data_IF_025585440871
#
_entry.id   IF_025585440871
#
_cell.length_a   1.000
_cell.length_b   1.000
_cell.length_c   1.000
_cell.angle_alpha   90.00
_cell.angle_beta   90.00
_cell.angle_gamma   90.00
#
_symmetry.space_group_name_H-M   'P 1'
#
loop_
_entity.id
_entity.type
_entity.pdbx_description
1 polymer ?
#
# COMPACT_ATOMS: atom_id res chain seq x y z
N UNK A 1 29.11 -25.36 101.09
CA UNK A 1 29.99 -24.56 100.92
C UNK A 1 31.01 -24.58 100.09
N UNK A 2 29.89 -24.09 99.07
CA UNK A 2 30.74 -23.98 97.59
C UNK A 2 29.94 -22.66 96.93
N UNK A 3 29.88 -21.68 96.49
CA UNK A 3 28.97 -20.94 95.57
C UNK A 3 29.59 -20.22 94.54
N UNK A 4 28.66 -19.96 93.42
CA UNK A 4 29.26 -19.14 92.08
C UNK A 4 29.19 -20.38 90.94
N UNK A 5 29.04 -20.35 89.71
CA UNK A 5 28.91 -18.71 88.80
C UNK A 5 27.55 -18.80 88.30
N UNK A 6 27.02 -17.73 87.69
CA UNK A 6 25.90 -17.74 87.13
C UNK A 6 26.53 -17.30 85.30
N UNK A 7 25.57 -18.17 84.27
CA UNK A 7 25.91 -17.69 83.37
C UNK A 7 24.25 -17.01 82.46
N UNK A 8 24.00 -15.51 82.29
CA UNK A 8 23.16 -15.31 81.74
C UNK A 8 23.03 -15.38 80.03
N UNK A 9 21.48 -16.08 80.32
CA UNK A 9 20.77 -16.45 78.90
C UNK A 9 20.32 -15.26 78.24
N UNK A 10 21.08 -14.75 77.22
CA UNK A 10 20.83 -13.47 76.69
C UNK A 10 19.96 -14.00 75.44
N UNK A 11 18.56 -13.73 75.31
CA UNK A 11 17.94 -14.19 74.01
C UNK A 11 18.03 -13.20 72.68
N UNK A 12 18.02 -14.16 71.45
CA UNK A 12 17.92 -13.18 70.17
C UNK A 12 16.91 -12.39 70.03
N UNK A 13 17.20 -11.48 70.03
CA UNK A 13 16.24 -10.20 69.49
C UNK A 13 15.97 -10.38 68.20
N UNK A 14 15.00 -10.97 67.65
CA UNK A 14 14.28 -11.28 66.38
C UNK A 14 13.90 -9.74 65.76
N UNK A 15 14.96 -9.04 64.91
CA UNK A 15 14.81 -7.52 64.15
C UNK A 15 13.83 -8.17 63.06
N UNK A 16 13.38 -6.72 62.71
CA UNK A 16 12.07 -6.54 62.25
C UNK A 16 11.97 -6.68 60.77
N UNK A 17 13.28 -7.83 60.62
CA UNK A 17 13.01 -7.69 59.12
C UNK A 17 12.67 -9.27 58.26
N UNK A 18 12.58 -10.31 59.30
CA UNK A 18 11.72 -11.75 59.30
C UNK A 18 10.02 -11.76 59.03
N UNK A 19 9.05 -10.19 59.03
CA UNK A 19 7.90 -10.60 58.90
C UNK A 19 7.60 -9.68 57.25
N UNK A 20 8.47 -9.47 56.44
CA UNK A 20 8.77 -9.33 54.63
C UNK A 20 9.04 -9.77 54.14
N UNK A 21 9.88 -10.92 54.60
CA UNK A 21 10.10 -12.32 54.06
C UNK A 21 8.92 -13.53 53.98
N UNK A 22 8.10 -13.03 55.37
CA UNK A 22 6.93 -14.60 55.44
C UNK A 22 5.95 -14.07 54.91
N UNK A 23 5.64 -12.49 54.56
CA UNK A 23 4.44 -11.77 54.31
C UNK A 23 4.59 -12.27 52.45
N UNK A 24 5.99 -11.95 51.90
CA UNK A 24 6.41 -12.23 50.27
C UNK A 24 6.06 -13.85 50.20
N UNK A 25 6.64 -14.71 50.90
CA UNK A 25 6.42 -16.46 50.70
C UNK A 25 4.82 -16.66 50.84
N UNK A 26 4.07 -15.63 51.82
CA UNK A 26 2.22 -16.48 51.36
C UNK A 26 1.63 -15.44 50.57
N UNK A 27 2.44 -14.69 49.91
CA UNK A 27 1.94 -14.06 48.79
C UNK A 27 2.34 -14.81 47.47
N UNK A 28 3.19 -15.27 47.21
CA UNK A 28 3.42 -16.29 45.84
C UNK A 28 2.58 -17.23 46.27
N UNK A 29 2.26 -18.11 47.86
CA UNK A 29 1.97 -19.31 47.67
C UNK A 29 0.02 -19.20 47.33
N UNK A 30 -0.61 -17.84 47.45
CA UNK A 30 -1.63 -17.83 47.04
C UNK A 30 -1.73 -17.40 45.67
N UNK A 31 -0.81 -16.78 44.99
CA UNK A 31 -0.82 -16.69 43.72
C UNK A 31 -0.48 -17.84 42.99
N UNK A 32 -0.04 -18.53 43.50
CA UNK A 32 0.09 -20.06 42.62
C UNK A 32 -1.48 -21.19 43.12
N UNK A 33 -1.65 -20.55 44.58
CA UNK A 33 -3.07 -21.41 44.63
C UNK A 33 -4.00 -20.91 43.65
N UNK A 34 -4.02 -19.67 43.29
CA UNK A 34 -5.06 -18.62 42.38
C UNK A 34 -5.31 -18.85 41.17
N UNK A 35 -3.65 -19.44 40.91
CA UNK A 35 -3.55 -20.03 38.96
C UNK A 35 -4.00 -21.29 38.99
N UNK A 36 -3.58 -21.85 40.03
CA UNK A 36 -4.00 -23.55 39.84
C UNK A 36 -5.46 -23.75 40.17
N UNK A 37 -6.71 -22.67 40.60
CA UNK A 37 -7.62 -23.18 40.71
C UNK A 37 -8.38 -21.96 39.96
N UNK A 38 -7.91 -21.61 38.27
CA UNK A 38 -8.71 -21.11 37.93
C UNK A 38 -9.28 -22.35 36.95
N UNK A 39 -10.96 -22.18 36.66
CA UNK A 39 -11.32 -23.29 36.35
C UNK A 39 -11.02 -22.99 34.59
N UNK A 40 -10.86 -24.37 34.23
CA UNK A 40 -10.73 -24.36 32.15
C UNK A 40 -12.08 -24.19 31.99
N UNK A 41 -12.36 -23.33 31.46
CA UNK A 41 -13.43 -22.58 30.76
C UNK A 41 -13.41 -23.62 29.35
N UNK A 42 -14.04 -24.49 29.50
CA UNK A 42 -14.34 -25.47 28.23
C UNK A 42 -14.71 -23.92 27.19
N UNK A 43 -13.64 -24.14 26.30
CA UNK A 43 -13.91 -23.32 25.31
C UNK A 43 -15.35 -23.93 24.64
N UNK A 44 -16.06 -23.13 24.57
CA UNK A 44 -17.53 -23.65 23.57
C UNK A 44 -17.18 -23.66 22.35
N UNK A 45 -17.58 -24.40 21.42
CA UNK A 45 -17.01 -25.02 19.86
C UNK A 45 -17.66 -23.50 19.13
N UNK A 46 -16.66 -22.55 18.58
CA UNK A 46 -17.06 -21.43 18.57
C UNK A 46 -18.14 -22.11 16.85
N UNK A 47 -18.65 -21.41 16.36
CA UNK A 47 -19.89 -22.22 15.00
C UNK A 47 -19.22 -21.51 14.12
N UNK A 48 -18.75 -22.88 13.19
CA UNK A 48 -18.15 -22.96 12.25
C UNK A 48 -18.34 -22.23 11.13
N UNK A 49 -18.22 -20.96 10.99
CA UNK A 49 -18.43 -20.21 9.86
C UNK A 49 -18.21 -21.18 8.87
N UNK A 50 -19.25 -20.82 7.14
CA UNK A 50 -18.60 -21.83 6.52
C UNK A 50 -17.26 -21.23 5.90
N UNK A 51 -16.25 -22.03 5.57
CA UNK A 51 -15.39 -21.90 5.82
C UNK A 51 -15.43 -21.11 3.76
N UNK A 52 -14.75 -19.97 4.07
CA UNK A 52 -14.38 -19.30 2.59
C UNK A 52 -13.11 -20.18 2.00
N UNK A 53 -14.07 -20.69 0.31
CA UNK A 53 -12.99 -21.17 -0.35
C UNK A 53 -11.74 -21.07 -0.43
N UNK A 54 -10.78 -21.30 -0.12
CA UNK A 54 -9.28 -20.99 0.30
C UNK A 54 -8.55 -21.33 -1.15
N UNK A 55 -8.19 -20.29 -1.84
CA UNK A 55 -7.30 -20.79 -3.30
C UNK A 55 -6.21 -20.96 -2.42
N UNK A 56 -5.72 -22.02 -3.20
CA UNK A 56 -4.76 -22.60 -3.22
C UNK A 56 -3.34 -21.20 -3.75
N UNK A 57 -2.02 -21.44 -2.58
CA UNK A 57 -1.24 -20.22 -3.21
C UNK A 57 -0.82 -20.55 -4.90
N UNK A 58 -0.49 -21.57 -5.11
CA UNK A 58 -0.38 -21.65 -6.79
C UNK A 58 -1.24 -21.69 -7.87
N UNK A 59 -2.66 -21.55 -7.00
CA UNK A 59 -4.04 -21.45 -7.95
C UNK A 59 -3.48 -19.74 -8.07
N UNK A 60 -3.39 -19.37 -6.78
CA UNK A 60 -3.62 -17.52 -6.68
C UNK A 60 -2.15 -17.19 -7.59
N UNK A 61 -1.07 -17.74 -7.46
CA UNK A 61 0.31 -16.97 -8.40
C UNK A 61 -0.07 -17.39 -9.79
N UNK A 62 -0.48 -18.02 -10.16
CA UNK A 62 -1.06 -18.79 -11.78
C UNK A 62 -2.14 -17.70 -12.46
N UNK A 63 -3.09 -17.17 -11.47
CA UNK A 63 -4.46 -16.86 -11.64
C UNK A 63 -3.79 -15.20 -11.84
N UNK A 64 -5.62 -14.74 -12.33
CA UNK A 64 -5.13 -13.03 -13.51
C UNK A 64 -5.91 -12.46 -12.13
N UNK A 65 -5.88 -12.29 -10.83
CA UNK A 65 -7.11 -11.30 -9.93
C UNK A 65 -6.14 -10.40 -10.32
N UNK A 66 -5.09 -10.17 -10.18
CA UNK A 66 -4.15 -9.08 -10.12
C UNK A 66 -4.82 -8.22 -11.39
N UNK A 67 -4.79 -8.80 -12.72
CA UNK A 67 -5.23 -8.19 -13.91
C UNK A 67 -6.64 -7.80 -14.22
N UNK A 68 -7.56 -8.29 -13.06
CA UNK A 68 -8.72 -8.07 -13.06
C UNK A 68 -9.23 -6.34 -12.15
N UNK A 69 -8.28 -6.70 -11.50
CA UNK A 69 -8.44 -5.47 -9.90
C UNK A 69 -7.41 -4.58 -10.89
N UNK A 70 -6.83 -4.30 -11.48
CA UNK A 70 -6.31 -3.05 -12.55
C UNK A 70 -7.20 -2.75 -13.93
N UNK A 71 -7.78 -3.45 -14.02
CA UNK A 71 -9.11 -3.09 -15.10
C UNK A 71 -10.43 -2.26 -14.04
N UNK A 72 -10.63 -2.91 -12.54
CA UNK A 72 -11.17 -1.59 -11.77
C UNK A 72 -10.66 -0.46 -11.32
N UNK A 73 -9.84 -0.87 -11.08
CA UNK A 73 -8.88 0.55 -10.73
C UNK A 73 -8.98 1.82 -12.05
N UNK A 74 -8.86 1.18 -13.34
CA UNK A 74 -9.35 2.15 -14.70
C UNK A 74 -10.42 2.11 -14.80
N UNK A 75 -11.71 1.88 -13.64
CA UNK A 75 -12.87 2.09 -14.05
C UNK A 75 -13.71 1.04 -14.89
N UNK A 76 -13.00 -0.03 -15.12
CA UNK A 76 -13.62 -0.81 -15.84
C UNK A 76 -14.26 -1.94 -15.38
N UNK A 77 -15.50 -2.31 -15.74
CA UNK A 77 -16.43 -3.22 -14.95
C UNK A 77 -15.89 -4.51 -15.69
N UNK A 78 -15.46 -5.39 -14.92
CA UNK A 78 -15.11 -6.85 -15.15
C UNK A 78 -16.69 -7.78 -15.08
N UNK A 79 -17.06 -8.35 -16.30
CA UNK A 79 -17.65 -9.32 -16.58
C UNK A 79 -17.25 -10.81 -16.48
N UNK A 80 -18.13 -11.10 -15.10
CA UNK A 80 -18.13 -12.76 -14.91
C UNK A 80 -18.77 -13.76 -15.46
N UNK A 81 -19.39 -13.69 -16.69
CA UNK A 81 -20.05 -14.39 -17.59
C UNK A 81 -20.00 -13.66 -19.03
N UNK A 82 -20.11 -15.05 -20.32
CA UNK A 82 -20.11 -14.13 -21.55
C UNK A 82 -21.28 -13.82 -22.05
N UNK A 83 -22.44 -14.30 -20.70
CA UNK A 83 -23.63 -13.33 -21.38
C UNK A 83 -24.36 -12.20 -20.70
N UNK A 84 -23.66 -11.65 -19.65
CA UNK A 84 -23.94 -10.49 -19.09
C UNK A 84 -22.79 -9.07 -20.04
N UNK A 85 -21.58 -10.06 -20.52
CA UNK A 85 -21.06 -8.94 -21.48
C UNK A 85 -21.56 -8.89 -23.22
N UNK A 86 -22.19 -10.41 -23.16
CA UNK A 86 -22.93 -10.22 -24.59
C UNK A 86 -24.20 -8.80 -25.00
N UNK A 87 -24.14 -7.94 -23.65
CA UNK A 87 -25.32 -7.50 -23.58
C UNK A 87 -25.08 -6.24 -23.64
N UNK A 88 -23.83 -5.72 -24.01
CA UNK A 88 -22.68 -4.78 -23.88
C UNK A 88 -22.41 -4.63 -25.24
N UNK A 89 -22.31 -2.97 -25.38
CA UNK A 89 -22.45 -2.82 -27.36
C UNK A 89 -20.87 -2.95 -27.74
N UNK A 90 -20.53 -3.35 -28.56
CA UNK A 90 -18.75 -3.75 -29.22
C UNK A 90 -18.03 -2.70 -28.97
N UNK A 91 -18.83 -1.47 -29.34
CA UNK A 91 -17.72 -0.05 -28.99
C UNK A 91 -17.67 0.20 -27.77
N UNK A 92 -18.39 -0.17 -26.61
CA UNK A 92 -17.78 -0.05 -25.17
C UNK A 92 -17.28 -1.19 -24.93
N UNK A 93 -17.07 -1.97 -25.36
CA UNK A 93 -16.38 -3.90 -24.63
C UNK A 93 -15.01 -3.59 -25.07
N UNK A 94 -14.66 -3.97 -23.92
CA UNK A 94 -12.92 -4.52 -24.15
C UNK A 94 -13.20 -5.82 -23.85
N UNK A 95 -12.06 -6.74 -24.81
CA UNK A 95 -12.15 -8.24 -24.59
C UNK A 95 -10.93 -8.56 -24.45
N UNK A 96 -10.15 -9.24 -23.27
CA UNK A 96 -8.96 -10.12 -22.67
C UNK A 96 -9.04 -11.22 -22.94
N UNK A 97 -8.06 -11.91 -23.95
CA UNK A 97 -8.10 -13.48 -24.06
C UNK A 97 -6.36 -13.54 -24.05
N UNK A 98 -6.62 -14.64 -22.93
CA UNK A 98 -4.95 -15.71 -22.14
C UNK A 98 -5.11 -17.11 -22.40
N UNK A 99 -3.60 -17.02 -22.71
CA UNK A 99 -3.27 -18.42 -23.13
C UNK A 99 -4.44 -19.00 -24.30
N UNK A 100 -4.71 -20.29 -23.91
CA UNK A 100 -5.16 -21.13 -25.33
C UNK A 100 -6.77 -20.81 -25.88
N UNK A 101 -6.21 -20.02 -26.67
CA UNK A 101 -7.47 -19.42 -27.25
C UNK A 101 -8.35 -20.71 -28.68
N UNK A 102 -7.85 -21.34 -28.93
CA UNK A 102 -8.12 -22.24 -29.97
C UNK A 102 -9.58 -22.93 -30.29
N UNK A 103 -10.76 -23.04 -28.99
CA UNK A 103 -12.12 -23.56 -29.26
C UNK A 103 -12.71 -22.78 -28.63
N UNK A 104 -12.58 -21.65 -28.06
CA UNK A 104 -13.54 -20.63 -27.14
C UNK A 104 -14.42 -19.32 -27.73
N UNK A 105 -13.45 -18.58 -28.63
CA UNK A 105 -13.57 -17.29 -28.89
C UNK A 105 -14.78 -17.55 -30.32
N UNK A 106 -15.84 -16.25 -30.16
CA UNK A 106 -16.41 -15.75 -31.07
C UNK A 106 -15.38 -15.23 -31.91
N UNK A 107 -15.92 -14.99 -33.45
CA UNK A 107 -14.88 -13.91 -35.06
C UNK A 107 -14.13 -12.77 -34.02
N UNK A 108 -13.17 -13.38 -33.33
CA UNK A 108 -12.49 -12.01 -32.58
C UNK A 108 -12.14 -10.91 -33.62
N UNK A 109 -12.15 -11.32 -35.22
CA UNK A 109 -11.87 -10.23 -36.16
C UNK A 109 -12.96 -9.45 -36.28
N UNK A 110 -14.51 -10.11 -36.14
CA UNK A 110 -15.59 -9.23 -36.46
C UNK A 110 -15.82 -8.95 -35.11
N UNK A 111 -15.33 -8.75 -33.49
CA UNK A 111 -15.86 -8.76 -32.90
C UNK A 111 -14.57 -6.83 -32.78
N UNK A 112 -13.31 -7.27 -33.17
CA UNK A 112 -12.77 -5.67 -33.22
C UNK A 112 -13.34 -4.64 -34.53
N UNK A 113 -13.28 -5.86 -35.39
CA UNK A 113 -14.10 -4.52 -36.91
C UNK A 113 -15.51 -3.96 -36.22
N UNK A 114 -15.79 -4.66 -35.47
CA UNK A 114 -17.39 -3.64 -34.94
C UNK A 114 -17.07 -2.82 -33.88
N UNK A 115 -16.06 -2.56 -33.70
CA UNK A 115 -15.63 -1.04 -32.39
C UNK A 115 -15.08 -1.59 -31.63
N UNK A 116 -15.01 -2.97 -30.93
CA UNK A 116 -14.49 -3.35 -30.00
C UNK A 116 -12.72 -3.49 -29.80
N UNK A 117 -12.46 -3.20 -28.42
CA UNK A 117 -11.16 -3.03 -28.35
C UNK A 117 -10.37 -4.79 -27.83
N UNK A 118 -9.17 -4.79 -28.06
CA UNK A 118 -8.68 -6.82 -27.91
C UNK A 118 -7.54 -6.82 -27.06
N UNK A 119 -7.35 -7.18 -26.34
CA UNK A 119 -6.15 -7.52 -25.78
C UNK A 119 -5.89 -9.50 -26.02
N UNK A 120 -4.91 -9.57 -26.62
CA UNK A 120 -4.72 -10.81 -26.87
C UNK A 120 -2.68 -11.38 -26.38
N UNK A 121 -3.19 -12.51 -25.29
CA UNK A 121 -1.92 -12.53 -25.24
C UNK A 121 -1.82 -14.05 -25.42
N UNK A 122 -0.92 -14.72 -25.89
CA UNK A 122 -1.25 -16.86 -26.17
C UNK A 122 0.60 -16.85 -26.48
N UNK A 123 1.33 -17.81 -25.33
CA UNK A 123 1.82 -18.47 -25.55
C UNK A 123 1.84 -20.12 -26.84
N UNK A 124 0.51 -20.14 -26.67
CA UNK A 124 -0.25 -21.80 -26.82
C UNK A 124 -0.57 -21.55 -28.45
N UNK A 125 0.27 -22.25 -29.30
CA UNK A 125 0.33 -22.68 -30.37
C UNK A 125 0.32 -21.66 -31.74
N UNK A 126 0.61 -22.14 -32.98
CA UNK A 126 1.11 -21.38 -34.27
C UNK A 126 -0.42 -20.94 -34.47
N UNK A 127 -0.78 -19.53 -34.49
CA UNK A 127 -2.00 -19.01 -34.59
C UNK A 127 -1.77 -17.20 -35.48
N UNK A 128 -2.10 -17.37 -36.93
CA UNK A 128 -1.64 -16.09 -37.99
C UNK A 128 -3.35 -15.52 -37.76
N UNK A 129 -3.16 -14.62 -37.21
CA UNK A 129 -4.03 -13.50 -38.03
C UNK A 129 -4.00 -13.03 -39.17
N UNK A 130 -4.68 -13.60 -40.55
CA UNK A 130 -3.93 -13.20 -41.54
C UNK A 130 -4.68 -11.80 -41.90
N UNK A 131 -5.90 -11.35 -41.43
CA UNK A 131 -6.02 -10.00 -41.87
C UNK A 131 -5.34 -8.62 -41.23
N UNK A 132 -4.38 -9.51 -39.94
CA UNK A 132 -3.31 -8.18 -39.42
C UNK A 132 -2.38 -8.55 -39.62
N UNK A 133 -2.10 -9.76 -40.58
CA UNK A 133 -0.97 -10.81 -40.53
C UNK A 133 0.14 -10.92 -39.72
N UNK A 134 -0.55 -10.96 -38.31
CA UNK A 134 0.33 -11.19 -37.07
C UNK A 134 0.04 -13.07 -36.88
N UNK A 135 1.71 -13.18 -36.98
CA UNK A 135 1.51 -14.68 -36.79
C UNK A 135 2.15 -14.70 -35.31
N UNK A 136 1.88 -15.76 -34.13
CA UNK A 136 1.99 -15.91 -32.91
C UNK A 136 2.69 -17.01 -33.26
N UNK A 137 3.93 -17.27 -32.96
CA UNK A 137 4.62 -18.69 -32.76
C UNK A 137 4.90 -19.30 -31.71
N UNK A 138 4.63 -20.68 -31.33
CA UNK A 138 4.59 -21.12 -29.99
C UNK A 138 6.19 -21.12 -29.24
N UNK A 139 7.05 -21.00 -27.96
CA UNK A 139 8.03 -20.86 -27.55
C UNK A 139 8.54 -22.15 -27.17
N UNK A 140 9.26 -22.38 -26.11
CA UNK A 140 9.92 -21.17 -25.43
C UNK A 140 11.10 -20.63 -26.26
N UNK A 141 11.09 -19.05 -26.71
CA UNK A 141 12.22 -18.40 -27.16
C UNK A 141 13.77 -18.98 -26.05
N UNK A 142 14.59 -19.14 -26.53
CA UNK A 142 15.80 -19.08 -25.33
C UNK A 142 16.60 -18.19 -25.70
N UNK A 143 17.07 -17.42 -25.01
CA UNK A 143 18.16 -16.35 -25.29
C UNK A 143 19.70 -16.59 -24.31
N UNK A 144 20.33 -15.88 -24.36
CA UNK A 144 21.85 -15.94 -23.35
C UNK A 144 21.29 -15.55 -22.05
N UNK A 145 21.29 -16.51 -20.94
CA UNK A 145 21.26 -16.18 -19.49
C UNK A 145 21.54 -14.93 -19.05
N UNK A 146 22.67 -14.07 -19.49
CA UNK A 146 22.72 -12.74 -19.10
C UNK A 146 21.41 -11.96 -19.24
N UNK A 147 20.84 -12.04 -20.34
CA UNK A 147 19.81 -11.33 -20.60
C UNK A 147 18.14 -11.80 -20.06
N UNK A 148 18.43 -12.95 -19.62
CA UNK A 148 17.22 -13.68 -19.12
C UNK A 148 17.07 -13.23 -17.65
N UNK A 149 15.78 -13.34 -17.48
CA UNK A 149 15.09 -13.10 -16.43
C UNK A 149 15.62 -13.37 -14.57
N UNK A 150 16.66 -13.10 -14.26
CA UNK A 150 17.07 -13.96 -13.09
C UNK A 150 18.38 -15.08 -13.78
N UNK A 151 18.56 -14.98 -15.05
CA UNK A 151 19.38 -15.73 -15.31
C UNK A 151 18.93 -17.10 -15.91
N UNK A 152 17.35 -17.11 -16.00
CA UNK A 152 17.21 -18.35 -17.06
C UNK A 152 16.85 -18.26 -18.18
N UNK A 153 16.97 -18.69 -19.40
CA UNK A 153 17.34 -18.47 -20.58
C UNK A 153 16.03 -18.66 -21.22
N UNK A 154 15.21 -19.63 -20.34
CA UNK A 154 13.72 -20.22 -20.83
C UNK A 154 12.50 -19.03 -20.47
N UNK A 155 13.28 -18.36 -20.12
CA UNK A 155 12.23 -16.40 -19.20
C UNK A 155 13.13 -15.42 -20.05
N UNK A 156 13.00 -15.06 -21.27
CA UNK A 156 13.77 -14.02 -21.85
C UNK A 156 13.20 -12.56 -21.40
N UNK A 157 13.85 -11.70 -20.97
CA UNK A 157 13.53 -10.21 -20.73
C UNK A 157 12.81 -9.72 -22.34
N UNK A 158 11.83 -9.45 -22.77
CA UNK A 158 11.40 -8.37 -23.75
C UNK A 158 11.80 -6.64 -23.30
N UNK A 159 12.72 -6.45 -24.18
CA UNK A 159 12.81 -4.67 -24.05
C UNK A 159 11.73 -4.06 -25.58
N UNK A 160 11.46 -2.81 -24.50
CA UNK A 160 11.00 -1.80 -25.23
C UNK A 160 11.51 -1.51 -26.55
N UNK A 161 11.14 -1.09 -27.74
CA UNK A 161 11.46 -0.59 -29.20
C UNK A 161 11.83 1.17 -28.81
N UNK A 162 13.29 1.22 -29.29
CA UNK A 162 13.29 2.66 -28.96
C UNK A 162 12.13 3.29 -29.85
N UNK A 163 12.04 4.63 -29.57
CA UNK A 163 11.52 5.81 -30.72
C UNK A 163 12.17 5.68 -32.13
N UNK A 164 13.38 5.92 -32.30
CA UNK A 164 14.41 5.47 -33.06
C UNK A 164 14.96 4.43 -33.99
N UNK A 165 14.09 3.30 -33.37
CA UNK A 165 14.55 2.07 -34.15
C UNK A 165 14.44 2.11 -35.53
N UNK A 166 15.30 1.44 -35.95
CA UNK A 166 15.53 1.01 -37.19
C UNK A 166 14.71 0.80 -38.33
N UNK A 167 14.52 -0.39 -37.40
CA UNK A 167 13.09 -1.12 -38.49
C UNK A 167 11.08 -0.33 -37.95
N UNK A 168 11.26 0.17 -37.22
CA UNK A 168 9.99 0.81 -36.67
C UNK A 168 9.99 2.00 -35.99
N UNK A 169 10.04 3.46 -36.72
CA UNK A 169 10.75 5.03 -36.25
C UNK A 169 8.94 5.13 -36.18
N UNK A 170 9.47 5.63 -34.74
CA UNK A 170 7.86 7.02 -34.15
C UNK A 170 7.87 6.58 -32.73
N UNK A 171 6.93 7.39 -32.58
CA UNK A 171 6.47 7.43 -31.17
C UNK A 171 5.22 6.41 -30.99
N UNK A 172 5.30 6.09 -30.19
CA UNK A 172 3.74 4.82 -29.86
C UNK A 172 3.59 5.09 -28.26
N UNK A 173 2.24 4.90 -28.22
CA UNK A 173 1.84 5.29 -26.43
C UNK A 173 2.66 3.62 -25.60
N UNK A 174 2.50 2.55 -26.53
CA UNK A 174 2.76 1.37 -25.82
C UNK A 174 4.49 1.20 -25.61
N UNK A 175 4.80 2.38 -26.31
CA UNK A 175 6.76 1.92 -26.13
C UNK A 175 7.09 3.30 -24.99
N UNK A 176 6.07 3.68 -24.06
CA UNK A 176 6.74 4.28 -23.04
C UNK A 176 6.01 3.83 -21.78
N UNK A 177 6.93 4.67 -20.78
CA UNK A 177 6.94 4.48 -18.97
C UNK A 177 6.94 2.74 -18.91
N UNK A 178 7.56 2.15 -19.40
CA UNK A 178 8.47 0.66 -18.94
C UNK A 178 9.75 0.85 -20.09
N UNK A 179 10.44 -0.43 -19.75
CA UNK A 179 11.63 -0.75 -20.47
C UNK A 179 11.52 -1.99 -20.75
N UNK A 180 11.51 -2.94 -19.68
CA UNK A 180 11.50 -4.14 -19.81
C UNK A 180 10.41 -4.99 -19.65
N UNK A 181 9.95 -6.30 -19.66
CA UNK A 181 9.06 -7.11 -19.37
C UNK A 181 9.66 -8.44 -19.32
N UNK A 182 9.36 -9.07 -17.58
CA UNK A 182 9.91 -10.54 -17.71
C UNK A 182 8.60 -11.67 -18.35
N UNK A 183 9.25 -12.30 -18.56
CA UNK A 183 8.36 -13.36 -19.51
C UNK A 183 8.96 -14.95 -18.93
N UNK A 184 7.58 -15.36 -19.27
CA UNK A 184 8.11 -17.11 -18.84
C UNK A 184 7.46 -17.99 -19.78
N UNK A 185 8.96 -18.55 -20.65
CA UNK A 185 8.35 -19.64 -22.08
C UNK A 185 7.69 -19.08 -23.04
N UNK A 186 8.09 -17.82 -23.28
CA UNK A 186 7.23 -17.02 -24.14
C UNK A 186 7.22 -17.41 -25.30
N UNK A 187 6.67 -17.65 -26.76
CA UNK A 187 6.68 -17.62 -27.49
C UNK A 187 7.52 -16.28 -28.61
N UNK A 188 7.21 -16.24 -29.93
CA UNK A 188 7.21 -14.68 -30.84
C UNK A 188 6.19 -14.32 -31.60
N UNK A 189 6.25 -13.12 -31.65
CA UNK A 189 5.42 -12.86 -32.99
C UNK A 189 5.95 -12.30 -34.50
N UNK A 190 5.83 -12.98 -35.45
CA UNK A 190 5.92 -12.31 -36.69
C UNK A 190 5.41 -11.86 -37.65
N UNK A 191 5.64 -10.52 -37.85
CA UNK A 191 4.78 -9.62 -38.62
C UNK A 191 5.15 -10.02 -40.08
N UNK A 192 3.69 -10.10 -41.10
CA UNK A 192 4.04 -10.30 -42.37
C UNK A 192 4.04 -8.76 -42.99
N UNK A 193 4.60 -8.08 -43.89
CA UNK A 193 4.61 -7.24 -44.85
C UNK A 193 2.65 -7.18 -45.40
N UNK A 194 1.79 -6.62 -44.53
CA UNK A 194 0.91 -6.42 -44.93
C UNK A 194 0.33 -5.18 -45.47
N UNK A 195 -0.84 -4.95 -46.10
CA UNK A 195 -1.76 -4.30 -46.40
C UNK A 195 -1.80 -2.61 -46.31
N UNK A 196 -1.58 -1.91 -46.55
CA UNK A 196 -0.76 -0.19 -46.45
C UNK A 196 -1.83 0.34 -45.66
N UNK A 197 -3.13 -0.01 -45.57
CA UNK A 197 -4.15 0.08 -44.65
C UNK A 197 -3.91 0.27 -43.46
N UNK A 198 -3.65 -0.57 -42.36
CA UNK A 198 -3.62 -0.57 -41.09
C UNK A 198 -2.36 -0.49 -40.49
N UNK A 199 -2.24 0.10 -39.47
CA UNK A 199 -0.58 0.78 -38.95
C UNK A 199 -1.06 -0.39 -37.81
N UNK A 200 0.05 -1.34 -38.41
CA UNK A 200 0.91 -2.22 -37.22
C UNK A 200 1.98 -1.61 -36.87
N UNK A 201 2.18 -1.29 -35.44
CA UNK A 201 3.19 -1.06 -34.57
C UNK A 201 4.02 -1.91 -33.43
N UNK A 202 4.74 -2.58 -34.10
CA UNK A 202 5.79 -3.37 -32.75
C UNK A 202 6.00 -2.27 -32.06
N UNK A 203 6.42 -3.07 -30.21
CA UNK A 203 6.19 -2.30 -29.10
C UNK A 203 7.73 -3.02 -28.36
N UNK A 204 7.92 -3.81 -28.69
CA UNK A 204 8.41 -5.35 -27.61
C UNK A 204 9.23 -6.19 -28.64
N UNK A 205 10.52 -6.36 -28.23
CA UNK A 205 11.27 -7.20 -29.11
C UNK A 205 12.15 -8.00 -27.95
N UNK A 206 12.67 -9.30 -28.35
CA UNK A 206 13.50 -10.03 -27.18
C UNK A 206 15.14 -9.46 -28.09
N UNK A 207 15.75 -9.45 -27.13
CA UNK A 207 17.07 -9.27 -27.05
C UNK A 207 18.14 -10.57 -27.62
N UNK A 208 18.93 -10.02 -28.79
CA UNK A 208 19.50 -11.21 -29.67
C UNK A 208 18.68 -12.30 -30.19
N UNK A 209 17.76 -11.91 -30.35
CA UNK A 209 16.59 -12.93 -31.21
C UNK A 209 16.11 -11.72 -32.15
N UNK A 210 16.04 -11.43 -33.18
CA UNK A 210 15.54 -10.63 -34.07
C UNK A 210 14.19 -10.90 -34.28
N UNK A 211 13.07 -10.95 -33.27
CA UNK A 211 11.71 -11.41 -32.90
C UNK A 211 11.05 -10.19 -31.95
N UNK A 212 9.87 -10.11 -32.60
CA UNK A 212 9.28 -9.38 -31.96
C UNK A 212 7.98 -10.22 -30.60
N UNK A 213 8.46 -9.25 -29.85
CA UNK A 213 7.13 -10.16 -28.29
C UNK A 213 5.70 -9.29 -28.67
N UNK A 214 5.93 -8.22 -28.83
CA UNK A 214 4.61 -7.80 -28.92
C UNK A 214 4.23 -6.46 -29.96
N UNK A 215 2.94 -6.20 -30.12
CA UNK A 215 2.30 -5.31 -31.76
C UNK A 215 1.13 -4.56 -31.27
N UNK A 216 0.94 -3.59 -31.47
CA UNK A 216 -0.43 -2.86 -31.52
C UNK A 216 -0.88 -2.80 -32.62
N UNK A 217 -2.11 -2.80 -32.97
CA UNK A 217 -2.99 -2.29 -34.14
C UNK A 217 -3.59 -1.28 -33.91
N UNK A 218 -3.13 -0.03 -34.22
CA UNK A 218 -3.69 1.55 -34.25
C UNK A 218 -4.61 1.83 -35.05
N UNK A 219 -5.77 2.32 -34.50
CA UNK A 219 -6.90 3.24 -35.41
C UNK A 219 -7.82 3.52 -34.81
N UNK A 220 -9.21 4.07 -34.97
CA UNK A 220 -10.16 4.46 -34.32
C UNK A 220 -11.17 3.23 -34.06
N UNK A 221 -11.01 2.05 -35.33
CA UNK A 221 -11.27 0.31 -35.28
C UNK A 221 -10.60 0.06 -36.47
N UNK A 222 -9.82 -1.18 -36.42
CA UNK A 222 -9.79 -2.00 -35.20
C UNK A 222 -8.63 -1.32 -34.25
N UNK A 223 -8.97 -1.46 -32.81
CA UNK A 223 -7.84 -1.14 -31.81
C UNK A 223 -7.29 -2.91 -31.15
N UNK A 224 -6.24 -2.90 -31.23
CA UNK A 224 -5.84 -3.92 -30.19
C UNK A 224 -4.40 -4.41 -29.88
N UNK A 225 -4.02 -4.89 -29.00
CA UNK A 225 -2.55 -5.57 -28.62
C UNK A 225 -2.73 -6.89 -28.70
N UNK A 226 -1.48 -7.02 -29.07
CA UNK A 226 -0.84 -8.99 -29.57
C UNK A 226 0.09 -8.68 -28.76
N UNK A 227 -0.10 -10.05 -27.95
CA UNK A 227 1.38 -10.77 -27.10
C UNK A 227 1.73 -11.98 -27.08
N UNK A 228 3.27 -12.45 -27.21
CA UNK A 228 3.32 -13.99 -27.41
C UNK A 228 3.75 -14.50 -26.04
N UNK A 229 3.18 -13.93 -25.23
CA UNK A 229 2.92 -14.47 -23.41
C UNK A 229 1.82 -14.26 -22.54
N UNK A 230 1.21 -14.77 -22.24
CA UNK A 230 0.38 -14.59 -21.36
C UNK A 230 1.00 -14.25 -19.60
N UNK A 231 1.56 -15.04 -19.41
CA UNK A 231 2.37 -15.06 -18.34
C UNK A 231 2.34 -13.33 -17.59
N UNK A 232 2.81 -12.84 -18.08
CA UNK A 232 3.29 -11.71 -17.88
C UNK A 232 1.92 -10.48 -17.06
N UNK A 233 0.86 -11.12 -17.38
CA UNK A 233 -0.45 -11.25 -16.17
C UNK A 233 -0.72 -11.44 -15.33
N UNK A 234 -0.43 -13.12 -14.95
CA UNK A 234 -0.47 -13.99 -13.79
C UNK A 234 0.30 -12.80 -12.72
N UNK A 235 -0.82 -13.10 -11.32
CA UNK A 235 -0.66 -12.36 -10.17
C UNK A 235 0.83 -12.27 -9.87
N UNK A 236 1.79 -13.53 -9.76
CA UNK A 236 2.67 -13.62 -9.92
C UNK A 236 3.73 -12.99 -10.36
N UNK A 237 3.44 -12.28 -12.27
CA UNK A 237 4.17 -11.97 -13.24
C UNK A 237 4.15 -10.81 -13.09
N UNK A 238 2.75 -9.96 -12.03
CA UNK A 238 2.71 -8.44 -12.25
C UNK A 238 3.74 -7.64 -11.50
N UNK A 239 4.11 -8.62 -10.45
CA UNK A 239 5.37 -7.73 -9.65
C UNK A 239 6.98 -7.74 -10.04
N UNK A 240 6.92 -8.54 -11.53
CA UNK A 240 8.53 -8.53 -11.82
C UNK A 240 8.01 -7.79 -12.82
N UNK A 241 9.62 -7.05 -13.00
CA UNK A 241 9.68 -5.66 -13.94
C UNK A 241 8.58 -4.83 -14.22
N UNK A 242 8.57 -4.61 -15.21
CA UNK A 242 7.45 -3.25 -15.39
C UNK A 242 5.78 -3.80 -16.13
N UNK A 243 5.70 -5.04 -15.77
CA UNK A 243 4.87 -5.65 -15.70
C UNK A 243 3.45 -5.26 -15.73
N UNK A 244 3.28 -4.71 -14.31
CA UNK A 244 2.11 -3.92 -13.76
C UNK A 244 2.04 -2.72 -14.58
N UNK A 245 3.39 -2.37 -14.57
CA UNK A 245 3.40 -0.59 -15.45
C UNK A 245 2.41 -0.88 -16.88
N UNK A 246 3.29 -1.87 -17.32
CA UNK A 246 2.50 -2.47 -19.34
C UNK A 246 1.10 -2.52 -18.73
N UNK A 247 0.66 -3.34 -18.22
CA UNK A 247 -0.30 -4.27 -17.87
C UNK A 247 -1.56 -2.88 -18.43
N UNK A 248 -1.30 -1.85 -16.56
CA UNK A 248 -2.22 -0.66 -16.30
C UNK A 248 -1.71 0.35 -17.74
N UNK A 249 -0.68 0.53 -18.82
CA UNK A 249 -0.78 1.42 -20.02
C UNK A 249 -1.41 0.74 -20.90
N UNK A 250 -1.38 -0.62 -21.13
CA UNK A 250 -2.55 -1.68 -22.09
C UNK A 250 -3.69 -1.06 -22.00
N UNK A 251 -4.34 -1.08 -20.48
CA UNK A 251 -5.83 -1.28 -20.29
C UNK A 251 -6.29 0.16 -20.31
N UNK A 252 -5.24 1.32 -19.78
CA UNK A 252 -5.79 2.33 -20.05
C UNK A 252 -5.97 3.05 -22.12
N UNK A 253 -4.91 2.41 -22.50
CA UNK A 253 -5.24 2.42 -24.11
C UNK A 253 -6.16 1.64 -24.49
N UNK A 254 -6.50 0.74 -24.42
CA UNK A 254 -7.42 -0.37 -25.20
C UNK A 254 -8.78 0.62 -24.51
N UNK A 255 -8.78 1.24 -23.05
CA UNK A 255 -9.63 1.63 -22.45
C UNK A 255 -10.49 3.30 -23.10
N UNK A 256 -9.05 3.85 -24.08
CA UNK A 256 -9.56 4.84 -24.70
C UNK A 256 -11.16 4.47 -25.51
N UNK A 257 -11.69 6.03 -26.06
CA UNK A 257 -12.68 5.71 -26.22
C UNK A 257 -14.04 5.29 -25.74
N UNK A 258 -14.49 5.55 -24.15
CA UNK A 258 -15.33 5.22 -23.56
C UNK A 258 -15.41 3.80 -23.13
N UNK A 259 -14.60 2.91 -23.46
CA UNK A 259 -14.72 1.42 -23.17
C UNK A 259 -14.64 1.17 -21.71
N UNK A 260 -15.53 0.89 -21.58
CA UNK A 260 -16.10 0.30 -19.57
C UNK A 260 -16.31 -0.23 -19.13
N UNK A 261 -16.00 -1.36 -20.03
CA UNK A 261 -16.82 -2.94 -19.83
C UNK A 261 -15.41 -4.28 -20.44
N UNK A 262 -15.34 -5.29 -19.53
CA UNK A 262 -14.04 -5.86 -19.65
C UNK A 262 -14.87 -7.15 -19.86
N UNK A 263 -14.99 -8.11 -20.75
CA UNK A 263 -14.83 -9.70 -20.42
C UNK A 263 -13.46 -10.40 -20.43
N UNK A 264 -12.84 -10.77 -19.64
CA UNK A 264 -11.62 -12.05 -19.74
C UNK A 264 -11.61 -13.21 -19.46
N UNK A 265 -10.70 -13.81 -20.64
CA UNK A 265 -11.05 -15.00 -20.95
C UNK A 265 -9.56 -15.74 -20.94
N UNK A 266 -9.28 -16.41 -19.93
CA UNK A 266 -8.14 -17.65 -19.80
C UNK A 266 -8.18 -18.92 -20.27
N UNK A 267 -7.60 -19.46 -21.04
CA UNK A 267 -7.70 -20.78 -21.28
C UNK A 267 -8.89 -21.47 -21.12
N UNK A 268 -9.60 -20.79 -22.31
CA UNK A 268 -11.02 -20.97 -22.24
C UNK A 268 -12.16 -20.78 -21.33
N UNK A 269 -11.93 -20.56 -20.32
CA UNK A 269 -12.69 -20.06 -19.16
C UNK A 269 -13.45 -18.46 -19.46
N UNK A 270 -14.08 -18.13 -18.57
CA UNK A 270 -14.80 -16.75 -18.28
C UNK A 270 -13.72 -16.73 -16.96
N UNK A 271 -12.76 -15.47 -16.51
CA UNK A 271 -12.10 -15.53 -15.04
C UNK A 271 -13.12 -14.55 -14.28
N UNK A 272 -13.99 -15.07 -13.50
CA UNK A 272 -14.62 -14.74 -12.71
C UNK A 272 -14.00 -13.94 -11.41
N UNK A 273 -14.01 -12.69 -11.59
CA UNK A 273 -12.83 -12.24 -10.19
C UNK A 273 -13.71 -12.26 -9.32
N UNK A 274 -13.03 -13.60 -7.99
CA UNK A 274 -14.05 -13.17 -7.03
C UNK A 274 -13.86 -11.60 -6.30
N UNK A 275 -14.86 -11.80 -5.58
CA UNK A 275 -14.63 -10.33 -4.81
C UNK A 275 -13.57 -9.83 -3.87
N UNK A 276 -12.96 -8.70 -3.82
CA UNK A 276 -12.17 -7.84 -3.45
C UNK A 276 -11.82 -8.80 -1.85
N UNK A 277 -12.89 -8.63 -1.28
CA UNK A 277 -13.00 -9.08 0.12
C UNK A 277 -13.84 -11.11 0.37
N UNK A 278 -13.65 -11.60 -0.77
CA UNK A 278 -13.87 -13.00 -0.21
C UNK A 278 -12.79 -13.67 -0.81
N UNK A 279 -11.50 -13.10 -1.48
CA UNK A 279 -10.37 -13.74 -1.91
C UNK A 279 -9.32 -13.70 -0.29
N UNK A 280 -9.10 -15.00 0.07
CA UNK A 280 -7.75 -14.88 0.79
C UNK A 280 -6.86 -14.72 -0.58
N UNK A 281 -5.88 -14.05 -0.30
CA UNK A 281 -4.83 -14.03 -1.22
C UNK A 281 -3.98 -14.51 -0.04
N UNK A 282 -2.92 -15.38 -1.01
CA UNK A 282 -2.17 -15.97 0.04
C UNK A 282 -0.94 -15.20 0.19
N UNK A 283 -0.28 -14.97 1.70
CA UNK A 283 0.75 -14.21 1.99
C UNK A 283 1.58 -14.43 0.83
N UNK A 284 2.21 -13.09 0.46
CA UNK A 284 3.33 -13.21 -0.57
C UNK A 284 4.35 -13.37 -0.06
N UNK A 285 5.24 -14.31 -1.18
CA UNK A 285 6.47 -14.90 -0.50
C UNK A 285 7.27 -13.79 0.14
N UNK A 286 7.85 -14.21 1.78
CA UNK A 286 8.80 -13.46 2.26
C UNK A 286 9.88 -13.03 1.42
N UNK A 287 10.76 -13.49 0.74
CA UNK A 287 11.67 -13.00 -0.21
C UNK A 287 11.17 -11.73 -0.97
N UNK A 288 10.38 -11.97 -1.80
CA UNK A 288 9.70 -10.75 -2.48
C UNK A 288 9.61 -9.71 -1.91
N UNK A 289 9.18 -10.22 -0.61
CA UNK A 289 8.22 -8.87 -0.17
C UNK A 289 9.30 -7.98 0.70
N UNK A 290 10.23 -8.70 1.06
CA UNK A 290 11.61 -7.88 1.96
C UNK A 290 12.62 -7.92 0.19
N UNK A 291 12.96 -8.42 -0.57
CA UNK A 291 13.08 -7.40 -1.94
C UNK A 291 12.28 -6.28 -2.47
N UNK A 292 10.81 -6.07 -2.36
CA UNK A 292 10.18 -5.08 -3.02
C UNK A 292 10.75 -3.56 -1.74
N UNK A 293 10.46 -4.16 -0.26
CA UNK A 293 10.77 -3.65 0.66
C UNK A 293 12.12 -2.84 0.83
N UNK A 294 13.42 -3.91 -0.15
CA UNK A 294 14.53 -3.05 0.71
C UNK A 294 14.86 -1.76 -0.87
N UNK A 295 13.88 -1.59 -1.99
CA UNK A 295 14.14 -0.55 -2.87
C UNK A 295 12.91 0.22 -2.30
N UNK A 296 12.22 0.57 -1.07
CA UNK A 296 11.71 2.09 -0.96
C UNK A 296 12.45 2.56 -0.16
N UNK A 297 12.09 3.96 0.11
CA UNK A 297 12.89 4.67 0.52
C UNK A 297 12.53 4.63 2.18
N UNK A 298 13.35 4.94 3.14
CA UNK A 298 12.92 4.80 4.66
C UNK A 298 12.04 5.49 4.96
N UNK A 299 11.74 6.68 4.37
CA UNK A 299 10.50 7.22 4.60
C UNK A 299 8.61 6.17 4.45
N UNK A 300 8.81 5.85 2.89
CA UNK A 300 8.01 4.77 2.53
C UNK A 300 7.67 3.47 3.24
N UNK A 301 9.16 3.28 3.86
CA UNK A 301 9.19 2.10 4.30
C UNK A 301 8.39 1.87 6.00
N UNK A 302 8.45 3.14 6.41
CA UNK A 302 8.20 3.54 7.85
C UNK A 302 6.30 3.11 7.87
N UNK A 303 5.88 4.57 6.80
CA UNK A 303 4.57 4.51 6.25
C UNK A 303 4.15 2.77 5.80
N UNK A 304 4.41 2.50 5.32
CA UNK A 304 4.40 0.95 5.01
C UNK A 304 3.81 0.09 6.50
N UNK A 305 5.01 0.25 7.23
CA UNK A 305 4.93 -0.15 8.22
C UNK A 305 3.79 -0.06 9.16
N UNK A 306 3.18 1.36 9.79
CA UNK A 306 3.07 1.69 10.50
C UNK A 306 0.89 1.80 9.72
N UNK A 307 1.44 1.25 7.78
CA UNK A 307 -0.09 0.81 7.31
C UNK A 307 -0.43 -0.55 8.30
N UNK A 308 0.89 -1.47 8.00
CA UNK A 308 0.59 -2.86 8.16
C UNK A 308 0.04 -2.73 9.60
N UNK A 309 0.55 -2.23 10.77
CA UNK A 309 0.35 -2.14 11.78
C UNK A 309 -1.22 -1.97 12.31
N UNK A 310 -1.93 -0.89 11.93
CA UNK A 310 -2.54 -0.04 11.90
C UNK A 310 -3.71 -1.53 11.21
N UNK A 311 -3.57 -2.22 9.88
CA UNK A 311 -4.70 -3.10 9.30
C UNK A 311 -4.83 -4.41 10.14
N UNK A 312 -3.34 -4.97 10.64
CA UNK A 312 -3.51 -5.81 11.67
C UNK A 312 -4.26 -5.65 12.84
N UNK A 313 -3.69 -4.33 13.22
CA UNK A 313 -5.12 -4.07 14.66
C UNK A 313 -6.42 -3.97 14.13
N UNK A 314 -6.94 -4.11 12.69
CA UNK A 314 -8.06 -4.15 13.14
C UNK A 314 -8.67 -4.96 12.66
N UNK A 315 -7.92 -5.98 11.63
CA UNK A 315 -8.63 -7.76 11.41
C UNK A 315 -7.95 -8.59 12.70
N UNK A 316 -8.09 -7.77 13.91
CA UNK A 316 -7.08 -8.74 15.12
C UNK A 316 -6.22 -9.78 14.77
N UNK A 317 -5.43 -9.67 13.25
CA UNK A 317 -4.34 -10.64 13.30
C UNK A 317 -3.48 -10.59 14.02
N UNK A 318 -3.24 -9.65 14.97
CA UNK A 318 -2.29 -9.76 15.96
C UNK A 318 -2.70 -10.31 17.01
N UNK A 319 -3.67 -10.36 17.39
CA UNK A 319 -4.71 -11.09 18.26
C UNK A 319 -5.02 -12.84 18.17
N UNK A 320 -5.42 -13.19 16.47
CA UNK A 320 -4.88 -14.76 16.22
C UNK A 320 -3.61 -15.08 16.03
N UNK A 321 -2.78 -14.24 15.50
CA UNK A 321 -1.20 -14.76 15.96
C UNK A 321 -0.47 -14.54 17.06
N UNK A 322 -0.97 -13.87 18.17
CA UNK A 322 -0.24 -13.94 19.54
C UNK A 322 -1.17 -15.09 20.06
N UNK A 323 -2.70 -15.90 19.88
CA UNK A 323 -3.26 -16.83 20.71
C UNK A 323 -2.44 -18.08 19.77
N UNK A 324 -2.18 -17.91 18.29
CA UNK A 324 -1.63 -19.11 17.73
C UNK A 324 0.19 -19.71 18.64
N UNK A 325 0.84 -18.57 18.94
CA UNK A 325 1.65 -18.65 19.77
C UNK A 325 1.80 -19.16 20.71
N UNK A 326 0.92 -18.35 21.56
CA UNK A 326 -0.01 -18.85 22.65
C UNK A 326 -0.47 -20.31 23.00
N UNK A 327 -1.03 -21.02 21.93
CA UNK A 327 -1.37 -22.20 21.59
C UNK A 327 -0.37 -23.46 21.12
N UNK A 328 0.94 -22.59 20.51
CA UNK A 328 2.23 -24.02 20.93
C UNK A 328 3.10 -23.06 21.69
N UNK A 329 2.99 -22.57 22.94
CA UNK A 329 3.75 -22.54 24.02
C UNK A 329 2.93 -23.70 24.75
N UNK A 330 3.81 -24.25 25.10
CA UNK A 330 2.87 -25.55 26.41
C UNK A 330 2.44 -24.31 27.58
N UNK A 331 1.74 -24.48 28.29
CA UNK A 331 1.03 -23.73 29.63
C UNK A 331 2.24 -23.27 30.59
N UNK A 332 3.14 -24.45 31.02
CA UNK A 332 4.05 -24.70 31.83
C UNK A 332 5.30 -23.53 31.55
N UNK A 333 5.74 -23.05 30.50
CA UNK A 333 6.49 -22.55 29.72
C UNK A 333 6.05 -21.04 29.06
N UNK A 334 4.74 -20.88 29.15
CA UNK A 334 4.01 -19.08 29.15
C UNK A 334 3.87 -18.78 30.56
N UNK A 335 3.26 -19.65 31.45
CA UNK A 335 3.72 -19.10 33.03
C UNK A 335 5.10 -18.95 33.76
N UNK A 336 6.22 -19.79 33.67
CA UNK A 336 7.62 -19.30 33.65
C UNK A 336 8.30 -17.97 32.84
N UNK A 337 7.43 -17.86 31.57
CA UNK A 337 7.99 -16.16 31.30
C UNK A 337 6.89 -15.10 31.64
N UNK A 338 5.84 -15.61 32.16
CA UNK A 338 5.31 -14.39 32.69
C UNK A 338 5.69 -14.18 34.40
N UNK A 339 5.83 -15.01 34.92
CA UNK A 339 6.74 -14.84 36.05
C UNK A 339 7.93 -14.16 36.01
N UNK A 340 8.83 -14.34 35.19
CA UNK A 340 9.90 -13.49 35.07
C UNK A 340 10.10 -12.15 34.79
N UNK A 341 8.89 -12.23 33.72
CA UNK A 341 9.07 -10.79 33.10
C UNK A 341 8.20 -9.62 34.42
N UNK A 342 6.78 -10.05 35.27
CA UNK A 342 6.45 -9.76 36.21
C UNK A 342 7.67 -9.69 37.29
N UNK A 343 8.49 -10.38 37.57
CA UNK A 343 9.69 -10.30 38.92
C UNK A 343 10.67 -9.20 37.96
N UNK A 344 10.99 -9.10 36.91
CA UNK A 344 11.97 -8.31 36.24
C UNK A 344 11.00 -6.64 36.22
N UNK A 345 9.55 -6.45 36.28
CA UNK A 345 8.87 -5.68 36.20
C UNK A 345 8.89 -5.02 37.81
N UNK A 346 8.84 -5.78 38.13
CA UNK A 346 8.50 -5.37 39.95
C UNK A 346 9.73 -4.98 40.42
N UNK A 347 11.02 -5.33 39.85
CA UNK A 347 12.58 -5.16 40.26
C UNK A 347 12.76 -3.57 39.85
N UNK A 348 12.52 -3.64 38.44
CA UNK A 348 12.75 -2.04 37.69
C UNK A 348 11.78 -1.24 38.39
N UNK A 349 10.43 -1.51 38.64
CA UNK A 349 9.59 -0.19 39.74
C UNK A 349 10.20 -0.16 41.32
N UNK A 350 10.84 -1.20 41.85
CA UNK A 350 11.57 -1.17 42.90
C UNK A 350 12.42 -0.08 42.61
N UNK A 351 13.28 -0.07 41.32
CA UNK A 351 14.34 0.68 41.56
C UNK A 351 14.21 1.73 41.21
N UNK A 352 13.40 2.11 40.18
CA UNK A 352 12.72 3.35 39.91
C UNK A 352 12.34 3.88 41.38
N UNK A 353 11.63 3.19 42.11
CA UNK A 353 10.78 3.99 43.64
C UNK A 353 12.52 4.53 44.22
N UNK A 354 13.44 3.69 44.80
CA UNK A 354 15.03 3.90 45.44
C UNK A 354 15.47 5.24 44.71
N UNK A 355 15.43 5.14 43.32
CA UNK A 355 15.90 6.33 42.56
C UNK A 355 14.97 7.60 42.88
N UNK A 356 13.88 8.09 42.57
CA UNK A 356 12.80 8.73 42.85
C UNK A 356 13.25 9.08 44.57
N UNK A 357 13.35 8.42 45.33
CA UNK A 357 13.17 8.59 46.54
C UNK A 357 14.12 9.93 46.92
N UNK A 358 15.29 9.89 45.87
CA UNK A 358 16.86 10.13 46.18
C UNK A 358 16.56 11.76 45.62
N UNK A 359 15.81 12.15 44.97
CA UNK A 359 15.52 13.33 44.36
C UNK A 359 14.80 14.28 45.48
N UNK A 360 15.69 15.16 46.10
CA UNK A 360 14.70 16.23 47.07
C UNK A 360 13.48 17.11 46.60
N UNK A 361 12.47 16.46 47.64
CA UNK A 361 11.11 16.96 47.64
C UNK A 361 11.04 18.76 47.32
N UNK A 362 12.07 19.29 47.09
CA UNK A 362 12.05 20.89 47.45
C UNK A 362 11.78 21.63 46.29
N UNK A 363 11.24 21.48 45.13
CA UNK A 363 11.59 22.22 44.09
C UNK A 363 9.58 22.28 43.34
N UNK A 364 8.94 21.52 43.73
CA UNK A 364 7.71 21.19 42.73
C UNK A 364 6.28 21.62 43.17
N UNK A 365 6.59 22.43 44.71
CA UNK A 365 5.12 22.87 44.85
C UNK A 365 4.64 23.78 43.96
N UNK A 366 5.47 24.45 42.36
CA UNK A 366 4.90 25.79 42.08
C UNK A 366 4.49 25.28 40.25
N UNK A 367 4.01 23.61 40.13
CA UNK A 367 4.08 23.20 38.84
C UNK A 367 2.82 23.39 38.27
N UNK A 368 1.87 22.79 39.85
CA UNK A 368 0.09 22.05 39.75
C UNK A 368 -0.43 23.71 39.11
N UNK A 369 -0.16 25.16 39.40
CA UNK A 369 -1.06 26.21 39.18
C UNK A 369 -1.10 26.66 37.61
N UNK A 370 -0.05 25.77 36.82
CA UNK A 370 0.57 25.69 35.36
C UNK A 370 -0.31 25.36 34.50
N UNK A 371 -0.82 24.40 34.57
CA UNK A 371 -1.20 23.33 33.93
C UNK A 371 -2.86 24.03 33.22
N UNK A 372 -4.20 24.72 33.52
CA UNK A 372 -4.86 25.34 32.87
C UNK A 372 -4.74 26.61 31.78
N UNK A 373 -2.98 27.02 32.60
CA UNK A 373 -2.81 28.52 31.87
C UNK A 373 -2.11 27.96 30.21
N UNK A 374 -1.68 26.70 30.56
CA UNK A 374 -0.40 26.45 29.35
C UNK A 374 -1.73 25.50 28.33
N UNK A 375 -2.80 24.35 28.62
CA UNK A 375 -3.56 24.53 27.91
C UNK A 375 -4.65 25.35 27.18
N UNK A 376 -5.06 26.67 27.94
CA UNK A 376 -5.59 27.53 27.36
C UNK A 376 -4.68 28.29 26.33
N UNK A 377 -3.41 28.55 26.54
CA UNK A 377 -1.93 28.81 25.70
C UNK A 377 -2.32 27.70 24.09
N UNK A 378 -2.53 26.67 24.29
CA UNK A 378 -2.27 25.57 23.33
C UNK A 378 -3.55 26.06 22.67
N UNK A 379 -4.72 25.98 23.14
CA UNK A 379 -5.73 25.67 22.50
C UNK A 379 -6.14 27.43 21.64
N UNK A 380 -5.81 28.73 22.19
CA UNK A 380 -5.43 29.66 20.94
C UNK A 380 -4.70 30.15 19.79
N UNK A 381 -3.30 28.86 20.40
CA UNK A 381 -2.42 28.96 19.01
C UNK A 381 -3.08 27.70 17.86
N UNK A 382 -3.93 27.19 18.65
CA UNK A 382 -4.59 26.13 17.41
C UNK A 382 -5.42 27.08 17.10
N UNK A 383 -6.28 27.82 17.35
CA UNK A 383 -7.40 28.35 16.81
C UNK A 383 -6.99 29.04 15.86
N UNK A 384 -5.60 30.18 16.41
CA UNK A 384 -5.15 31.49 15.21
C UNK A 384 -4.49 30.43 14.05
N UNK A 385 -4.22 29.31 13.86
CA UNK A 385 -3.65 28.44 12.59
C UNK A 385 -4.84 27.97 11.95
N UNK A 386 -5.87 27.59 12.71
CA UNK A 386 -7.53 27.16 11.87
C UNK A 386 -7.69 28.56 11.19
N UNK A 387 -7.54 29.89 11.58
CA UNK A 387 -7.78 31.56 11.01
C UNK A 387 -7.17 31.72 10.00
N UNK A 388 -5.78 31.02 10.12
CA UNK A 388 -4.73 31.24 8.95
C UNK A 388 -4.85 30.56 8.01
N UNK A 389 -5.32 28.99 8.05
CA UNK A 389 -5.61 28.06 6.93
C UNK A 389 -7.23 28.36 6.55
N UNK A 390 -8.04 28.79 6.65
CA UNK A 390 -9.06 29.24 6.40
C UNK A 390 -9.17 30.75 5.51
N UNK A 391 -8.27 31.46 5.80
CA UNK A 391 -7.66 32.49 5.04
C UNK A 391 -6.81 32.16 3.89
N UNK A 392 -6.34 31.16 3.58
CA UNK A 392 -5.12 30.44 2.66
C UNK A 392 -6.12 29.85 1.95
N UNK A 393 -7.16 29.53 2.38
CA UNK A 393 -8.25 28.64 1.29
C UNK A 393 -9.06 29.60 0.06
N UNK A 394 -9.43 30.73 1.43
CA UNK A 394 -10.25 31.55 0.61
C UNK A 394 -9.48 32.19 -0.34
N UNK A 395 -8.28 32.72 0.01
CA UNK A 395 -7.46 33.62 -1.02
C UNK A 395 -6.75 32.39 -2.24
N UNK A 396 -6.68 30.91 -1.84
CA UNK A 396 -6.24 30.43 -2.99
C UNK A 396 -7.59 29.97 -3.90
N UNK A 397 -8.76 30.27 -3.33
CA UNK A 397 -9.78 29.87 -4.16
C UNK A 397 -10.60 28.33 -3.78
N UNK A 398 -10.07 27.50 -2.77
CA UNK A 398 -10.36 26.06 -2.56
C UNK A 398 -9.25 25.23 -3.32
N UNK A 399 -8.18 25.62 -3.97
CA UNK A 399 -6.92 25.01 -4.06
C UNK A 399 -6.10 24.16 -3.09
N UNK A 400 -5.45 23.56 -2.89
CA UNK A 400 -4.36 22.75 -1.98
C UNK A 400 -3.00 23.54 -2.03
N UNK A 401 -2.69 24.76 -1.83
CA UNK A 401 -2.21 26.13 -1.99
C UNK A 401 -1.17 25.79 -0.61
N UNK A 402 0.47 25.86 -1.06
CA UNK A 402 0.97 26.54 0.47
C UNK A 402 0.92 28.12 0.43
N UNK A 403 1.00 28.58 1.56
CA UNK A 403 1.51 29.65 1.92
C UNK A 403 2.44 30.36 1.18
N UNK A 404 3.02 29.68 1.08
CA UNK A 404 4.54 30.03 -0.31
C UNK A 404 3.50 30.60 -1.82
N UNK A 405 3.30 29.50 -2.17
CA UNK A 405 2.57 29.59 -3.28
C UNK A 405 1.34 31.23 -3.86
N UNK A 406 0.66 30.73 -2.31
CA UNK A 406 -0.72 32.06 -2.27
C UNK A 406 0.12 33.33 -2.40
N UNK A 407 1.20 33.88 -1.59
CA UNK A 407 1.86 34.99 -1.10
C UNK A 407 2.73 35.16 -2.72
N UNK A 408 3.30 34.09 -3.11
CA UNK A 408 3.81 34.70 -5.17
C UNK A 408 2.85 35.06 -5.77
N UNK A 409 1.63 33.64 -5.66
CA UNK A 409 0.48 34.42 -6.67
C UNK A 409 -0.70 35.47 -6.71
N UNK A 410 -0.34 36.23 -5.14
CA UNK A 410 -0.96 38.01 -4.82
C UNK A 410 -0.17 38.89 -5.64
N UNK A 411 -1.02 39.39 -6.27
CA UNK A 411 -0.38 41.02 -7.14
C UNK A 411 -1.78 41.52 -6.60
N UNK A 412 -1.50 42.87 -7.06
CA UNK A 412 -1.57 44.30 -6.93
C UNK A 412 -1.61 45.33 -6.19
N UNK A 413 -1.70 46.77 -5.87
CA UNK A 413 -1.03 48.04 -5.67
C UNK A 413 -0.70 47.79 -4.16
N UNK A 414 -1.71 46.71 -3.17
CA UNK A 414 -1.72 46.45 -1.65
C UNK A 414 -0.54 45.21 -1.58
N UNK A 415 -0.49 44.37 -2.43
CA UNK A 415 0.27 42.73 -2.55
C UNK A 415 1.36 42.55 -1.91
N UNK A 416 2.31 43.86 -1.74
CA UNK A 416 3.81 44.37 -0.84
C UNK A 416 3.78 44.16 0.51
N UNK A 417 2.51 45.02 0.79
CA UNK A 417 1.91 45.14 2.36
C UNK A 417 1.96 43.56 2.55
N UNK A 418 0.49 43.38 1.94
CA UNK A 418 -0.08 42.09 2.19
C UNK A 418 0.40 40.80 2.70
N UNK A 419 1.67 40.69 2.00
CA UNK A 419 2.81 39.56 2.03
C UNK A 419 3.81 39.69 3.10
N UNK A 420 4.26 41.43 3.45
CA UNK A 420 4.77 41.33 4.51
C UNK A 420 3.68 41.23 6.08
N UNK A 421 2.69 41.45 5.90
CA UNK A 421 1.80 41.17 7.27
C UNK A 421 1.53 39.42 7.72
N UNK A 422 1.22 39.35 6.70
CA UNK A 422 0.98 37.51 6.78
C UNK A 422 2.92 36.89 6.83
N UNK A 423 3.76 37.09 6.55
CA UNK A 423 5.18 36.66 6.92
C UNK A 423 5.17 36.83 8.11
N UNK A 424 5.03 38.03 8.70
CA UNK A 424 5.29 38.52 10.17
C UNK A 424 4.31 37.51 10.87
N UNK A 425 2.91 37.47 10.87
CA UNK A 425 2.29 36.26 11.22
C UNK A 425 2.14 35.05 11.35
N UNK A 426 2.88 34.73 10.31
CA UNK A 426 2.96 33.09 10.45
C UNK A 426 4.50 33.10 11.19
N UNK A 427 5.44 34.02 11.40
CA UNK A 427 6.20 33.50 12.05
C UNK A 427 6.26 34.02 13.68
N UNK A 428 5.17 34.86 13.89
CA UNK A 428 4.57 34.61 15.48
C UNK A 428 3.84 33.71 15.89
N UNK A 429 3.16 32.95 14.83
CA UNK A 429 2.10 32.00 15.04
C UNK A 429 3.09 30.88 15.47
N UNK A 430 4.12 30.36 14.32
CA UNK A 430 4.56 29.04 14.10
C UNK A 430 6.12 29.35 15.41
N UNK A 431 6.65 30.23 15.34
CA UNK A 431 8.00 30.59 16.42
C UNK A 431 7.97 31.07 17.53
N UNK A 432 6.71 32.10 18.35
CA UNK A 432 6.90 32.09 19.40
C UNK A 432 6.32 31.05 20.86
N UNK A 433 6.73 31.47 21.64
CA UNK A 433 6.44 30.23 22.77
C UNK A 433 4.94 30.35 23.26
N UNK A 434 4.68 29.17 23.69
CA UNK A 434 3.60 29.05 23.81
C UNK A 434 2.77 29.92 24.74
N UNK A 435 3.78 30.89 25.88
CA UNK A 435 3.51 31.90 26.92
C UNK A 435 2.51 33.14 26.31
N UNK A 436 2.99 33.46 24.83
CA UNK A 436 2.70 34.86 24.28
C UNK A 436 1.56 34.86 23.72
N UNK A 437 0.38 33.61 23.67
CA UNK A 437 -0.63 33.53 23.29
C UNK A 437 -1.82 33.68 24.41
N UNK A 438 -2.24 35.08 24.01
CA UNK A 438 -3.13 35.67 25.02
C UNK A 438 -4.14 35.99 24.17
N UNK A 439 -5.67 35.60 25.41
CA UNK A 439 -6.56 36.05 24.32
C UNK A 439 -6.83 37.37 23.52
N UNK A 440 -6.60 38.48 23.73
CA UNK A 440 -5.80 40.05 23.15
C UNK A 440 -5.44 39.37 21.54
N UNK A 441 -4.32 39.40 22.03
CA UNK A 441 -3.46 38.59 20.77
C UNK A 441 -4.49 37.47 19.63
N UNK A 442 -5.21 36.57 19.99
CA UNK A 442 -6.01 35.84 18.99
C UNK A 442 -6.91 36.91 18.50
N UNK A 443 -8.05 37.61 18.95
CA UNK A 443 -8.91 38.45 18.92
C UNK A 443 -8.12 39.92 18.03
N UNK A 444 -6.90 40.38 18.06
CA UNK A 444 -6.28 41.17 17.32
C UNK A 444 -6.37 40.16 15.53
N UNK A 445 -5.51 39.25 15.44
CA UNK A 445 -5.36 38.61 14.74
C UNK A 445 -6.61 38.63 14.11
N UNK A 446 -7.88 37.75 14.52
CA UNK A 446 -8.77 37.86 13.70
C UNK A 446 -9.36 38.71 13.01
N UNK A 447 -9.17 40.48 13.65
CA UNK A 447 -9.65 41.39 12.76
C UNK A 447 -8.66 41.83 12.06
N UNK A 448 -7.23 40.98 11.69
CA UNK A 448 -6.52 41.52 10.58
C UNK A 448 -6.80 40.34 9.25
N UNK A 449 -7.24 39.18 9.96
CA UNK A 449 -7.52 37.76 9.12
C UNK A 449 -9.14 38.60 8.05
N UNK A 450 -10.21 39.41 8.87
CA UNK A 450 -10.78 39.64 8.31
C UNK A 450 -10.74 40.73 7.55
N UNK A 451 -9.84 41.82 7.83
CA UNK A 451 -9.35 43.06 7.19
C UNK A 451 -9.03 42.96 5.64
N UNK A 452 -8.07 41.72 6.01
CA UNK A 452 -7.47 40.80 4.82
C UNK A 452 -7.91 40.52 3.28
N UNK A 453 -9.23 39.23 4.04
CA UNK A 453 -10.21 38.57 3.16
C UNK A 453 -11.39 39.92 2.90
N UNK A 454 -11.75 41.08 3.29
CA UNK A 454 -11.95 42.24 2.69
C UNK A 454 -11.45 42.55 1.52
N UNK A 455 -10.34 43.13 1.45
CA UNK A 455 -9.17 43.57 0.59
C UNK A 455 -9.42 42.33 -0.84
N UNK A 456 -9.07 41.00 -0.68
CA UNK A 456 -9.40 40.00 -1.64
C UNK A 456 -10.86 40.27 -2.31
N UNK A 457 -11.80 40.03 -1.70
CA UNK A 457 -12.90 40.33 -1.50
C UNK A 457 -13.54 41.63 -3.13
N UNK A 458 -12.73 42.83 -2.89
CA UNK A 458 -12.94 44.18 -3.08
C UNK A 458 -11.80 43.68 -4.29
N UNK A 459 -11.45 42.91 -4.67
CA UNK A 459 -10.02 42.91 -6.06
C UNK A 459 -8.95 43.64 -5.65
N UNK A 460 -8.52 44.49 -4.36
CA UNK A 460 -7.43 45.07 -4.28
C UNK A 460 -6.40 43.93 -4.06
N UNK A 461 -6.41 41.96 -3.64
CA UNK A 461 -6.00 41.38 -4.10
C UNK A 461 -5.93 39.94 -5.10
N UNK A 462 -5.40 40.43 -6.22
CA UNK A 462 -5.78 39.43 -7.46
C UNK A 462 -5.10 38.08 -6.93
N UNK A 463 -5.39 36.90 -6.50
CA UNK A 463 -4.15 35.63 -6.55
C UNK A 463 -4.37 34.94 -8.24
N UNK A 464 -3.74 35.01 -8.79
CA UNK A 464 -3.56 34.24 -9.94
C UNK A 464 -2.69 32.43 -9.40
N UNK A 465 -3.40 31.95 -9.27
CA UNK A 465 -3.02 30.76 -8.58
C UNK A 465 -2.74 29.53 -10.27
#
# INVERSE_FOLDING_TARGET
>A
MRVANSEGQRSPSCGPHGWLARAGATLLALLALLALAAPRAEAQPRPTQPRRPTVSTEDWKSGYNGLAMLCRLNGIHVHDSVSSWQAVPTSRSLMIVLGNSRRSLPNLMQYVNDGGALLLATDRGNFTFLPWGVAVRRGPVQVDPSVGFRGFADCPLADVLAEDDADYPGRHWMRSGWQRLATNRSGTIDVAPLAPDRKLTPFARFPGVDRLFGVAIEGDTPQAVILADQSIFTNQMLICEDNAGFAQQALQWLAAGRRTDVLIIANQFVITPQQPNDVFLPPPDPPDVIEAMRHLPPEALLEFANLVLAGAEDEAVINDLLADIMDAIPEHTLMRVIIVSLSVLLGLWLLHRLLYRRTDPGSIADASGRGPQIRAAIERRQAAIVLLDQLRSDVAGGALATWEQVLASVSGGAAKAFRRDIRQTLNQVYRKSLGSWTSRRLASLEKAVQQWRRRHEEGDLLCKL
#
